data_IF_006326647748
#
_entry.id   IF_006326647748
#
_cell.length_a   1.000
_cell.length_b   1.000
_cell.length_c   1.000
_cell.angle_alpha   90.00
_cell.angle_beta   90.00
_cell.angle_gamma   90.00
#
_symmetry.space_group_name_H-M   'P 1'
#
loop_
_entity.id
_entity.type
_entity.pdbx_description
1 polymer ?
#
# COMPACT_ATOMS: atom_id res chain seq x y z
N UNK A 1 18.58 15.41 -8.05
CA UNK A 1 18.38 15.07 -9.32
C UNK A 1 18.23 13.44 -8.91
N UNK A 2 17.22 12.82 -8.38
CA UNK A 2 16.94 11.18 -7.94
C UNK A 2 17.07 10.81 -8.99
N UNK A 3 17.50 9.23 -9.51
CA UNK A 3 17.21 8.34 -10.47
C UNK A 3 16.22 8.12 -10.17
N UNK A 4 15.35 7.81 -11.14
CA UNK A 4 13.95 8.16 -11.09
C UNK A 4 13.55 6.33 -10.90
N UNK A 5 14.26 5.27 -11.02
CA UNK A 5 14.59 3.91 -11.14
C UNK A 5 15.26 3.57 -9.93
N UNK A 6 15.53 4.74 -8.69
CA UNK A 6 16.47 3.83 -7.44
C UNK A 6 14.89 4.11 -6.56
N UNK A 7 15.05 2.73 -5.90
CA UNK A 7 13.91 2.41 -4.81
C UNK A 7 14.64 3.08 -3.39
N UNK A 8 13.44 4.31 -2.89
CA UNK A 8 14.06 5.32 -1.46
C UNK A 8 13.30 3.71 -0.70
N UNK A 9 13.64 3.42 0.10
CA UNK A 9 13.14 3.17 1.54
C UNK A 9 13.04 3.89 2.43
N UNK A 10 13.67 4.81 2.55
CA UNK A 10 13.43 5.84 3.71
C UNK A 10 11.91 7.13 2.92
N UNK A 11 12.13 7.52 1.59
CA UNK A 11 10.61 7.83 1.41
C UNK A 11 9.02 7.16 1.66
N UNK A 12 9.61 5.49 1.41
CA UNK A 12 8.32 5.04 1.58
C UNK A 12 7.79 5.00 2.85
N UNK A 13 9.04 5.11 4.03
CA UNK A 13 8.59 5.01 5.41
C UNK A 13 8.63 6.46 5.81
N UNK A 14 8.63 7.12 5.05
CA UNK A 14 8.27 9.01 5.48
C UNK A 14 7.11 9.21 5.18
N UNK A 15 7.01 8.67 3.58
CA UNK A 15 5.19 9.04 3.27
C UNK A 15 4.03 8.36 3.78
N UNK A 16 4.38 7.01 4.09
CA UNK A 16 3.22 6.09 5.12
C UNK A 16 3.18 6.72 6.67
N UNK A 17 4.36 7.16 7.32
CA UNK A 17 4.07 8.13 8.30
C UNK A 17 3.60 9.19 8.32
N UNK A 18 3.93 10.34 7.07
CA UNK A 18 3.23 11.08 7.31
C UNK A 18 1.12 11.20 6.76
N UNK A 19 1.09 9.81 6.00
CA UNK A 19 -0.47 9.48 5.52
C UNK A 19 -1.11 8.97 7.13
N UNK A 20 -0.35 8.86 7.99
CA UNK A 20 -0.79 8.72 9.69
C UNK A 20 -1.44 10.10 10.05
N UNK A 21 -2.92 10.38 9.75
CA UNK A 21 -3.31 11.83 10.14
C UNK A 21 -3.93 11.59 11.77
N UNK A 22 -4.27 12.26 12.28
CA UNK A 22 -4.85 12.38 13.59
C UNK A 22 -6.07 11.85 13.45
N UNK A 23 -7.01 11.46 14.70
CA UNK A 23 -8.66 10.84 14.37
C UNK A 23 -8.62 9.34 13.65
N UNK A 24 -7.61 8.79 13.56
CA UNK A 24 -7.63 7.51 13.01
C UNK A 24 -7.95 7.23 11.87
N UNK A 25 -7.22 8.45 10.90
CA UNK A 25 -7.57 8.69 9.55
C UNK A 25 -6.84 8.48 8.53
N UNK A 26 -6.28 8.58 7.28
CA UNK A 26 -5.07 8.30 6.12
C UNK A 26 -5.32 9.58 5.43
N UNK A 27 -4.57 10.05 5.26
CA UNK A 27 -4.35 11.43 4.07
C UNK A 27 -4.03 10.46 2.35
N UNK A 28 -4.48 10.61 1.59
CA UNK A 28 -4.60 10.04 0.26
C UNK A 28 -3.30 10.16 -0.25
N UNK A 29 -3.07 11.47 0.06
CA UNK A 29 -1.77 11.91 -1.15
C UNK A 29 -0.74 11.42 -0.92
N UNK A 30 -0.56 11.29 0.68
CA UNK A 30 1.17 10.57 0.99
C UNK A 30 0.71 8.83 1.11
N UNK A 31 -0.02 8.52 1.53
CA UNK A 31 -0.93 7.28 0.87
C UNK A 31 0.11 6.90 -0.21
N UNK A 32 -0.69 7.85 -1.17
CA UNK A 32 -0.28 6.97 -2.89
C UNK A 32 1.21 7.24 -2.96
N UNK A 33 1.91 8.14 -2.40
CA UNK A 33 3.39 8.76 -2.45
C UNK A 33 4.00 7.44 -1.68
N UNK A 34 4.11 7.11 -0.60
CA UNK A 34 4.27 5.51 -0.12
C UNK A 34 4.27 4.78 -1.29
N UNK A 35 3.05 4.20 -1.95
CA UNK A 35 2.93 3.07 -2.74
C UNK A 35 3.41 3.70 -3.48
N UNK A 36 3.72 4.60 -4.85
CA UNK A 36 4.10 4.90 -5.98
C UNK A 36 5.89 4.67 -5.76
N UNK A 37 6.40 4.31 -4.47
CA UNK A 37 7.83 4.01 -4.03
C UNK A 37 7.57 2.62 -3.97
N UNK A 38 7.02 1.86 -3.08
CA UNK A 38 7.38 0.77 -2.77
C UNK A 38 6.76 -0.31 -4.42
N UNK A 39 5.97 0.51 -5.20
CA UNK A 39 6.03 -0.01 -6.58
C UNK A 39 7.43 -0.43 -7.31
N UNK A 40 8.17 0.63 -6.63
CA UNK A 40 9.48 0.44 -7.62
C UNK A 40 10.40 -1.09 -6.95
N UNK A 41 9.98 -0.74 -5.50
CA UNK A 41 10.85 -2.26 -4.67
C UNK A 41 9.97 -3.31 -5.57
N UNK A 42 9.27 -3.18 -5.55
CA UNK A 42 8.01 -4.68 -6.28
C UNK A 42 8.89 -5.06 -7.68
N UNK A 43 8.87 -4.19 -8.52
CA UNK A 43 9.28 -3.98 -9.43
C UNK A 43 11.29 -4.69 -9.45
N UNK A 44 11.78 -4.36 -8.37
CA UNK A 44 12.96 -4.32 -8.43
C UNK A 44 13.59 -6.06 -8.21
N UNK A 45 12.38 -6.65 -7.36
CA UNK A 45 12.41 -8.16 -6.87
C UNK A 45 11.96 -9.35 -8.24
N UNK A 46 11.77 -8.11 -9.33
CA UNK A 46 11.57 -9.43 -10.66
C UNK A 46 10.24 -9.37 -11.14
N UNK A 47 10.20 -9.72 -12.32
CA UNK A 47 8.90 -9.98 -12.92
C UNK A 47 7.68 -10.64 -12.18
N UNK A 48 7.99 -12.03 -11.64
CA UNK A 48 7.22 -12.75 -10.80
C UNK A 48 6.33 -11.78 -9.77
N UNK A 49 6.84 -10.70 -8.91
CA UNK A 49 5.72 -9.55 -8.27
C UNK A 49 5.57 -8.35 -9.44
N UNK A 50 5.22 -8.50 -10.96
CA UNK A 50 4.85 -7.45 -11.62
C UNK A 50 3.28 -7.49 -11.81
N UNK A 51 2.44 -8.62 -11.42
CA UNK A 51 1.03 -8.57 -11.03
C UNK A 51 0.27 -8.13 -10.27
N UNK A 52 1.39 -7.75 -8.92
CA UNK A 52 1.10 -7.19 -7.90
C UNK A 52 1.29 -5.51 -7.82
N UNK A 53 2.37 -5.73 -8.61
CA UNK A 53 2.41 -3.73 -8.79
C UNK A 53 1.64 -3.19 -10.46
N UNK A 54 1.05 -3.95 -10.96
CA UNK A 54 0.04 -3.78 -11.82
C UNK A 54 -1.12 -3.53 -11.44
N UNK A 55 -1.81 -4.65 -10.48
CA UNK A 55 -3.03 -4.23 -9.12
C UNK A 55 -2.71 -3.17 -8.44
N UNK A 56 -1.71 -2.59 -7.34
CA UNK A 56 -1.55 -1.65 -7.08
C UNK A 56 -1.22 -0.48 -7.31
N UNK A 57 -0.75 -0.35 -8.71
CA UNK A 57 -0.28 1.25 -9.66
C UNK A 57 -1.78 1.47 -10.55
N UNK A 58 -3.06 0.12 -10.89
CA UNK A 58 -4.46 0.44 -11.18
C UNK A 58 -5.01 1.09 -10.36
N UNK A 59 -5.12 0.67 -8.85
CA UNK A 59 -5.32 1.47 -7.53
C UNK A 59 -5.30 2.63 -7.44
N UNK A 60 -4.05 3.21 -7.71
CA UNK A 60 -3.32 4.59 -7.20
C UNK A 60 -3.90 5.22 -8.65
N UNK A 61 -3.75 4.84 -9.53
CA UNK A 61 -4.32 5.98 -10.80
C UNK A 61 -6.17 5.69 -10.63
N UNK A 62 -6.40 4.91 -10.06
CA UNK A 62 -8.25 5.49 -9.84
C UNK A 62 -8.18 6.57 -8.66
N UNK A 63 -7.39 6.31 -7.31
CA UNK A 63 -7.51 7.08 -6.28
C UNK A 63 -7.08 9.01 -6.80
N UNK A 64 -5.59 8.71 -7.72
CA UNK A 64 -5.10 9.98 -8.14
C UNK A 64 -6.34 11.05 -9.37
N UNK A 65 -7.11 9.88 -10.04
CA UNK A 65 -8.24 10.78 -10.89
C UNK A 65 -9.53 11.52 -10.19
N UNK A 66 -9.33 10.37 -8.86
CA UNK A 66 -11.08 10.81 -8.06
C UNK A 66 -10.12 11.97 -6.66
N UNK A 67 -8.83 12.51 -6.76
CA UNK A 67 -8.41 13.33 -6.54
C UNK A 67 -8.53 14.86 -7.43
N UNK A 68 -8.62 14.65 -8.55
CA UNK A 68 -8.24 15.64 -9.22
C UNK A 68 -9.82 15.97 -9.83
N UNK A 69 -10.22 14.89 -9.77
CA UNK A 69 -12.29 15.23 -10.47
C UNK A 69 -12.89 16.08 -9.28
N UNK A 70 -14.16 16.38 -10.11
CA UNK A 70 -14.94 17.18 -9.16
C UNK A 70 -15.93 16.96 -8.23
N UNK A 71 -15.56 15.59 -7.51
CA UNK A 71 -15.36 14.88 -6.27
C UNK A 71 -14.09 15.33 -4.98
N UNK A 72 -13.04 15.68 -5.86
CA UNK A 72 -12.53 15.77 -5.41
C UNK A 72 -11.69 16.30 -3.68
N UNK A 73 -12.35 17.35 -3.25
CA UNK A 73 -12.87 17.21 -1.49
C UNK A 73 -12.89 16.31 -1.00
N UNK A 74 -13.59 15.38 -1.39
CA UNK A 74 -14.16 13.95 -0.99
C UNK A 74 -12.88 13.23 -0.58
N UNK A 75 -11.83 12.96 -1.43
CA UNK A 75 -10.66 12.53 -1.52
C UNK A 75 -9.32 12.87 -0.33
N UNK A 76 -9.77 13.50 0.11
CA UNK A 76 -8.16 13.78 0.70
C UNK A 76 -8.04 13.18 1.45
N UNK A 77 -8.90 12.24 2.20
CA UNK A 77 -8.74 11.32 3.23
C UNK A 77 -9.16 10.22 3.03
N UNK A 78 -9.26 8.99 3.44
CA UNK A 78 -10.17 7.86 3.53
C UNK A 78 -11.16 8.07 4.41
N UNK A 79 -11.20 8.85 5.73
CA UNK A 79 -12.68 8.99 6.24
C UNK A 79 -13.54 9.46 5.26
N UNK A 80 -13.64 10.76 4.72
CA UNK A 80 -13.95 11.43 3.83
C UNK A 80 -14.73 10.57 2.62
N UNK A 81 -13.45 9.66 2.09
CA UNK A 81 -14.00 8.76 1.18
C UNK A 81 -14.52 7.96 1.05
N UNK A 82 -14.98 7.14 2.19
CA UNK A 82 -15.44 6.62 2.67
C UNK A 82 -16.81 6.69 3.14
N UNK A 83 -17.22 8.18 3.22
CA UNK A 83 -18.42 8.63 3.79
C UNK A 83 -18.93 8.97 2.49
N UNK A 84 -18.20 9.57 1.75
CA UNK A 84 -18.95 10.40 0.77
C UNK A 84 -19.34 9.05 -0.33
N UNK A 85 -18.69 7.91 -0.51
CA UNK A 85 -19.22 6.15 -0.97
C UNK A 85 -20.24 5.84 -0.92
N UNK A 86 -20.17 5.81 0.39
CA UNK A 86 -21.51 5.41 1.06
C UNK A 86 -22.60 5.84 0.93
N UNK A 87 -22.34 7.59 1.10
CA UNK A 87 -23.76 8.16 0.98
C UNK A 87 -24.77 8.50 -0.86
N UNK A 88 -23.77 8.41 -1.43
CA UNK A 88 -23.73 8.22 -2.71
C UNK A 88 -24.04 7.02 -3.55
N UNK A 89 -23.87 6.27 -2.79
CA UNK A 89 -24.38 4.73 -2.91
C UNK A 89 -23.22 4.30 -4.43
N UNK A 90 -21.75 4.86 -4.36
CA UNK A 90 -20.78 4.80 -5.24
C UNK A 90 -20.12 3.31 -5.57
N UNK A 91 -20.10 2.65 -3.93
CA UNK A 91 -19.67 1.59 -3.72
C UNK A 91 -20.54 0.06 -4.54
N UNK A 92 -21.80 0.42 -5.09
CA UNK A 92 -22.23 -0.46 -5.99
C UNK A 92 -21.57 -0.37 -7.50
N UNK A 93 -21.05 0.52 -7.67
CA UNK A 93 -20.51 0.56 -9.41
C UNK A 93 -18.99 0.22 -9.04
N UNK A 94 -18.75 -1.26 -10.10
CA UNK A 94 -17.60 -1.48 -10.32
C UNK A 94 -16.28 -0.83 -10.32
N UNK A 95 -16.29 0.53 -10.09
CA UNK A 95 -14.70 0.94 -10.18
C UNK A 95 -14.44 1.30 -8.62
N UNK A 96 -15.09 0.60 -7.67
CA UNK A 96 -14.26 1.02 -6.03
C UNK A 96 -12.79 0.47 -6.04
N UNK A 97 -12.64 1.90 -5.02
CA UNK A 97 -11.05 1.63 -4.69
C UNK A 97 -11.01 0.15 -3.50
N UNK A 98 -12.00 0.37 -2.60
CA UNK A 98 -11.60 -0.77 -1.82
C UNK A 98 -13.10 -2.22 -2.25
N UNK A 99 -12.31 -3.29 -1.82
CA UNK A 99 -13.03 -4.81 -2.50
C UNK A 99 -14.56 -4.80 -2.13
N UNK A 100 -15.46 -5.29 -2.13
CA UNK A 100 -16.90 -5.82 -2.02
C UNK A 100 -16.93 -6.09 -0.22
N UNK A 101 -17.85 -5.69 0.56
CA UNK A 101 -17.72 -6.14 2.27
C UNK A 101 -16.82 -7.54 2.37
N UNK A 102 -17.81 -8.53 1.94
CA UNK A 102 -17.11 -9.59 1.56
C UNK A 102 -15.87 -10.24 1.85
N UNK A 103 -14.92 -9.57 0.55
CA UNK A 103 -13.63 -9.60 0.64
C UNK A 103 -12.81 -8.69 1.39
N UNK A 104 -13.06 -7.60 1.63
CA UNK A 104 -12.79 -7.10 3.10
C UNK A 104 -12.88 -7.75 4.42
N UNK A 105 -13.93 -8.10 4.85
CA UNK A 105 -13.84 -8.93 5.74
C UNK A 105 -12.82 -9.73 5.74
N UNK A 106 -13.21 -11.00 4.89
CA UNK A 106 -11.91 -11.67 4.65
C UNK A 106 -10.53 -11.21 4.76
N UNK A 107 -10.37 -10.22 4.33
CA UNK A 107 -8.99 -9.70 4.65
C UNK A 107 -7.92 -9.03 5.68
N UNK A 108 -8.81 -8.72 6.20
CA UNK A 108 -8.90 -8.30 7.35
C UNK A 108 -8.62 -9.54 8.52
N UNK A 109 -9.63 -10.38 8.33
CA UNK A 109 -9.19 -11.53 9.49
C UNK A 109 -7.81 -12.30 9.17
N UNK A 110 -7.72 -12.42 7.81
CA UNK A 110 -6.16 -13.39 7.44
C UNK A 110 -5.21 -12.54 7.44
N UNK A 111 -5.00 -11.08 7.09
CA UNK A 111 -3.96 -10.19 6.79
C UNK A 111 -3.33 -10.03 8.24
N UNK A 112 -3.71 -9.92 9.36
CA UNK A 112 -3.11 -10.31 10.12
C UNK A 112 -2.23 -11.39 10.89
N UNK A 113 -2.89 -12.60 10.67
CA UNK A 113 -2.18 -13.94 10.57
C UNK A 113 -1.27 -14.16 9.59
N UNK A 114 -1.20 -13.46 8.20
CA UNK A 114 -0.18 -13.61 7.01
C UNK A 114 0.91 -12.83 7.67
N UNK A 115 0.68 -11.15 8.15
CA UNK A 115 1.52 -10.62 8.40
C UNK A 115 2.53 -10.74 9.75
N UNK A 116 1.96 -11.75 10.46
CA UNK A 116 2.80 -12.52 11.95
C UNK A 116 3.62 -13.68 11.01
N UNK A 117 2.90 -14.48 9.79
CA UNK A 117 3.38 -15.47 9.27
C UNK A 117 4.83 -14.83 8.49
N UNK A 118 4.94 -13.74 7.67
CA UNK A 118 5.91 -12.95 7.52
C UNK A 118 6.94 -12.52 8.15
N UNK A 119 6.39 -12.15 9.49
CA UNK A 119 7.65 -11.38 10.39
C UNK A 119 8.34 -13.16 10.84
N UNK A 120 7.35 -14.38 11.56
CA UNK A 120 8.33 -15.19 11.67
C UNK A 120 9.22 -16.01 10.59
N UNK A 121 8.71 -16.00 9.60
CA UNK A 121 9.25 -16.04 8.21
C UNK A 121 11.17 -15.47 8.08
N UNK A 122 10.63 -14.29 8.22
CA UNK A 122 11.86 -13.12 8.19
C UNK A 122 12.82 -13.40 9.22
N UNK A 123 12.26 -13.69 10.87
CA UNK A 123 13.06 -13.45 12.24
C UNK A 123 13.71 -15.26 11.28
N UNK A 124 13.13 -16.32 11.16
CA UNK A 124 13.78 -17.49 10.97
C UNK A 124 14.64 -17.40 9.90
N UNK A 125 14.92 -16.68 8.89
CA UNK A 125 15.54 -16.27 7.74
C UNK A 125 17.06 -15.74 8.33
N UNK A 126 16.58 -14.54 8.71
CA UNK A 126 17.95 -13.85 9.72
C UNK A 126 18.59 -14.65 10.78
N UNK A 127 18.25 -15.45 11.37
CA UNK A 127 18.79 -16.26 12.17
C UNK A 127 19.50 -17.37 11.66
N UNK A 128 19.28 -18.00 10.38
CA UNK A 128 20.21 -18.81 9.43
C UNK A 128 20.97 -18.03 8.38
N UNK A 129 20.82 -16.77 8.35
CA UNK A 129 21.99 -15.89 7.88
C UNK A 129 23.27 -15.62 9.53
N UNK A 130 22.99 -15.92 10.27
CA UNK A 130 23.76 -15.70 11.54
C UNK A 130 24.47 -16.93 11.52
N UNK A 131 23.47 -18.20 11.48
CA UNK A 131 23.73 -19.64 11.93
C UNK A 131 24.64 -20.51 11.35
N UNK A 132 24.55 -19.75 10.11
CA UNK A 132 25.67 -20.13 9.03
C UNK A 132 26.78 -18.64 8.25
N UNK A 133 26.97 -18.40 9.04
CA UNK A 133 27.95 -16.95 9.51
C UNK A 133 27.90 -16.06 7.71
N UNK A 134 26.74 -15.97 6.96
CA UNK A 134 26.49 -15.40 5.83
C UNK A 134 26.69 -14.04 6.12
N UNK A 135 26.44 -13.34 7.06
CA UNK A 135 27.20 -11.96 7.26
C UNK A 135 28.48 -11.71 7.66
N UNK A 136 29.21 -12.92 7.42
CA UNK A 136 31.19 -12.55 7.61
C UNK A 136 31.59 -12.83 6.28
N UNK A 137 30.41 -12.95 4.79
CA UNK A 137 30.99 -13.10 3.53
C UNK A 137 31.06 -11.88 2.95
N UNK A 138 32.20 -11.96 2.13
CA UNK A 138 32.98 -10.60 1.52
C UNK A 138 32.12 -10.13 0.74
#
# INVERSE_FOLDING_TARGET
MSNENTLDLLYVHESFKKSLKDDDDVEIESYIDGYNELVKFLNLIGTVFSFVSSDVRSKIKIMEKLRVGEASIYYESFKKMMKYEKETNLYEKNDFIFGSEDKLTEAMSILPQTLQSCDEVYQRVHQLYADFAFHDLP
#
